data_IF_209328169563
#
_entry.id   IF_209328169563
#
_cell.length_a   1.000
_cell.length_b   1.000
_cell.length_c   1.000
_cell.angle_alpha   90.00
_cell.angle_beta   90.00
_cell.angle_gamma   90.00
#
_symmetry.space_group_name_H-M   'P 1'
#
loop_
_entity.id
_entity.type
_entity.pdbx_description
1 polymer ?
#
# COMPACT_ATOMS: atom_id res chain seq x y z
N UNK A 1 -22.49 -11.24 30.20
CA UNK A 1 -21.79 -12.01 29.29
C UNK A 1 -22.42 -10.83 28.17
N UNK A 2 -21.39 -10.81 26.95
CA UNK A 2 -21.02 -10.31 26.53
C UNK A 2 -21.51 -10.60 25.11
N UNK A 3 -22.71 -10.36 24.67
CA UNK A 3 -23.09 -11.03 23.50
C UNK A 3 -22.24 -10.58 22.20
N UNK A 4 -21.45 -11.21 21.37
CA UNK A 4 -21.01 -11.22 20.17
C UNK A 4 -22.22 -10.65 19.32
N UNK A 5 -21.68 -9.31 19.05
CA UNK A 5 -22.56 -8.62 17.85
C UNK A 5 -21.97 -9.20 16.64
N UNK A 6 -22.94 -9.86 16.20
CA UNK A 6 -23.26 -9.98 14.68
C UNK A 6 -22.98 -9.21 13.43
N UNK A 7 -21.81 -8.32 13.66
CA UNK A 7 -21.51 -7.12 12.71
C UNK A 7 -20.33 -7.66 11.84
N UNK A 8 -20.40 -9.03 11.30
CA UNK A 8 -19.31 -9.95 10.44
C UNK A 8 -20.57 -9.89 9.64
N UNK A 9 -20.94 -8.80 9.08
CA UNK A 9 -21.68 -9.00 7.36
C UNK A 9 -20.84 -10.42 6.50
N UNK A 10 -20.90 -10.68 5.54
CA UNK A 10 -20.93 -12.26 4.87
C UNK A 10 -19.72 -12.74 4.43
N UNK A 11 -18.55 -11.92 4.74
CA UNK A 11 -17.61 -12.33 4.64
C UNK A 11 -16.07 -11.28 5.23
N UNK A 12 -15.62 -11.51 6.13
CA UNK A 12 -15.00 -11.23 7.54
C UNK A 12 -13.47 -10.94 6.40
N UNK A 13 -13.10 -11.80 6.11
CA UNK A 13 -11.80 -11.72 5.04
C UNK A 13 -11.90 -10.60 4.14
N UNK A 14 -12.71 -10.43 2.79
CA UNK A 14 -13.14 -9.56 2.31
C UNK A 14 -13.23 -8.13 2.94
N UNK A 15 -13.76 -8.18 4.01
CA UNK A 15 -14.43 -6.81 5.06
C UNK A 15 -12.54 -6.22 5.12
N UNK A 16 -11.90 -6.86 5.53
CA UNK A 16 -10.51 -6.78 6.31
C UNK A 16 -9.91 -6.25 5.12
N UNK A 17 -9.89 -7.32 4.27
CA UNK A 17 -9.11 -6.60 2.74
C UNK A 17 -9.26 -5.84 2.43
N UNK A 18 -10.35 -4.75 2.35
CA UNK A 18 -11.14 -3.45 1.76
C UNK A 18 -10.54 -2.64 2.70
N UNK A 19 -9.97 -2.42 4.63
CA UNK A 19 -10.01 -1.66 4.95
C UNK A 19 -8.52 -1.29 5.31
N UNK A 20 -7.75 -2.95 4.55
CA UNK A 20 -6.23 -3.11 4.85
C UNK A 20 -5.92 -1.84 3.66
N UNK A 21 -6.71 -2.24 2.68
CA UNK A 21 -5.96 -1.52 1.29
C UNK A 21 -6.80 -0.18 1.34
N UNK A 22 -7.47 0.19 2.08
CA UNK A 22 -8.15 1.72 2.38
C UNK A 22 -7.01 2.44 2.92
N UNK A 23 -6.56 1.98 4.17
CA UNK A 23 -5.51 2.52 4.89
C UNK A 23 -4.86 2.68 4.33
N UNK A 24 -4.04 1.66 3.66
CA UNK A 24 -2.72 1.94 2.78
C UNK A 24 -2.97 2.70 1.99
N UNK A 25 -3.55 3.27 1.13
CA UNK A 25 -4.02 4.19 -0.10
C UNK A 25 -3.83 5.56 0.98
N UNK A 26 -5.16 5.75 1.63
CA UNK A 26 -4.88 6.75 2.91
C UNK A 26 -3.02 7.22 3.13
N UNK A 27 -2.52 6.25 3.78
CA UNK A 27 -0.87 6.44 4.28
C UNK A 27 -0.46 6.59 2.92
N UNK A 28 -0.35 6.39 1.98
CA UNK A 28 0.31 6.63 0.74
C UNK A 28 -0.05 7.94 0.41
N UNK A 29 -1.23 8.97 0.46
CA UNK A 29 -1.89 9.94 0.11
C UNK A 29 -1.00 11.23 0.68
N UNK A 30 -1.26 10.58 2.22
CA UNK A 30 -0.65 11.03 3.47
C UNK A 30 0.97 11.25 3.55
N UNK A 31 1.30 10.26 3.12
CA UNK A 31 3.18 10.17 2.53
C UNK A 31 3.46 11.86 1.58
N UNK A 32 2.61 11.38 0.54
CA UNK A 32 2.74 12.74 -0.40
C UNK A 32 2.08 14.03 0.17
N UNK A 33 1.32 14.44 0.79
CA UNK A 33 0.80 15.67 1.11
C UNK A 33 1.37 16.11 2.32
N UNK A 34 2.71 15.36 3.18
CA UNK A 34 4.15 15.88 4.17
C UNK A 34 4.79 16.70 3.51
N UNK A 35 4.99 16.81 2.14
CA UNK A 35 5.81 17.42 0.85
C UNK A 35 4.75 19.19 1.04
N UNK A 36 3.71 19.44 0.35
CA UNK A 36 3.24 20.40 0.51
C UNK A 36 3.03 20.96 1.65
N UNK A 37 2.15 19.93 3.13
CA UNK A 37 2.35 20.53 4.21
C UNK A 37 3.49 21.03 5.07
N UNK A 38 4.81 20.67 4.43
CA UNK A 38 6.13 20.79 4.88
C UNK A 38 6.43 22.11 4.58
N UNK A 39 5.97 22.76 3.56
CA UNK A 39 5.86 24.23 2.78
C UNK A 39 5.54 25.16 3.14
N UNK A 40 4.10 24.88 3.68
CA UNK A 40 2.69 25.70 4.14
C UNK A 40 3.53 25.81 5.93
N UNK A 41 3.28 24.50 6.71
CA UNK A 41 3.63 24.81 8.30
C UNK A 41 5.16 25.24 8.58
N UNK A 42 5.77 25.08 7.46
CA UNK A 42 7.38 25.36 7.55
C UNK A 42 8.12 23.90 9.10
N UNK A 43 7.39 23.26 9.46
CA UNK A 43 7.84 22.32 10.44
C UNK A 43 8.09 21.21 10.17
N UNK A 44 9.21 20.64 10.87
CA UNK A 44 10.24 19.77 10.07
C UNK A 44 9.71 18.11 10.27
N UNK A 45 8.76 18.27 9.63
CA UNK A 45 8.07 16.81 9.31
C UNK A 45 8.81 15.70 8.61
N UNK A 46 10.04 15.35 8.36
CA UNK A 46 11.07 14.91 7.74
C UNK A 46 10.71 13.70 8.08
N UNK A 47 10.72 13.35 9.52
CA UNK A 47 10.88 12.13 10.54
C UNK A 47 9.68 11.34 9.80
N UNK A 48 8.61 12.08 10.04
CA UNK A 48 6.86 10.97 9.62
C UNK A 48 7.16 10.52 8.30
N UNK A 49 7.33 11.27 7.52
CA UNK A 49 7.45 10.98 6.21
C UNK A 49 7.91 9.43 6.09
N UNK A 50 8.87 9.11 6.64
CA UNK A 50 9.75 8.27 6.71
C UNK A 50 8.55 6.64 6.99
N UNK A 51 8.42 7.23 8.73
CA UNK A 51 7.51 6.05 9.41
C UNK A 51 6.12 6.28 8.45
N UNK A 52 5.20 7.01 7.85
CA UNK A 52 4.46 6.86 7.16
C UNK A 52 4.63 6.05 5.83
N UNK A 53 5.11 5.91 5.08
CA UNK A 53 5.62 5.12 3.97
C UNK A 53 6.24 3.57 4.38
N UNK A 54 6.32 3.62 5.48
CA UNK A 54 7.16 2.27 6.20
C UNK A 54 5.33 1.42 6.98
N UNK A 55 4.95 2.37 7.47
CA UNK A 55 3.25 2.43 7.82
C UNK A 55 2.97 1.64 6.53
N UNK A 56 2.42 2.49 5.51
CA UNK A 56 1.84 2.36 4.07
C UNK A 56 2.49 0.70 3.48
N UNK A 57 3.78 0.64 3.49
CA UNK A 57 4.19 -0.66 2.73
C UNK A 57 3.50 -2.13 3.85
N UNK A 58 3.43 -1.68 5.08
CA UNK A 58 3.17 -2.88 5.82
C UNK A 58 1.85 -3.15 5.89
N UNK A 59 0.63 -1.74 5.40
CA UNK A 59 -0.55 -2.47 5.39
C UNK A 59 -0.97 -2.62 4.02
N UNK A 60 0.19 -2.43 2.88
CA UNK A 60 -0.02 -2.67 1.64
C UNK A 60 0.18 -4.30 1.56
N UNK A 61 1.43 -4.98 2.30
CA UNK A 61 1.89 -5.84 2.36
C UNK A 61 0.68 -6.40 2.80
N UNK A 62 0.10 -6.12 4.14
CA UNK A 62 -0.79 -7.65 4.84
C UNK A 62 -1.65 -7.42 4.01
N UNK A 63 -2.46 -6.11 3.25
CA UNK A 63 -3.24 -6.52 2.24
C UNK A 63 -3.28 -7.68 1.07
N UNK A 64 -2.02 -7.64 0.72
CA UNK A 64 -2.20 -8.65 0.12
C UNK A 64 -1.78 -10.48 0.69
N UNK A 65 -1.51 -10.44 1.67
CA UNK A 65 -1.12 -11.35 2.81
C UNK A 65 -2.77 -11.66 2.72
N UNK A 66 -3.32 -10.94 3.09
CA UNK A 66 -4.70 -11.33 3.47
C UNK A 66 -5.48 -12.35 2.25
N UNK A 67 -5.33 -11.34 1.13
CA UNK A 67 -6.09 -11.96 0.05
C UNK A 67 -5.15 -13.39 -0.41
N UNK A 68 -3.82 -13.41 -0.18
CA UNK A 68 -3.20 -14.75 -1.21
C UNK A 68 -3.53 -15.67 0.18
N UNK A 69 -3.62 -15.73 1.44
CA UNK A 69 -3.27 -16.57 2.65
C UNK A 69 -4.80 -17.20 2.95
N UNK A 70 -5.54 -15.90 2.71
CA UNK A 70 -7.05 -16.10 3.77
C UNK A 70 -7.65 -16.12 3.18
N UNK A 71 -7.96 -15.70 1.88
CA UNK A 71 -9.09 -15.37 1.05
C UNK A 71 -9.22 -16.60 -0.15
N UNK A 72 -7.54 -16.81 -0.64
CA UNK A 72 -7.45 -18.01 -1.85
C UNK A 72 -6.88 -18.96 -1.19
N UNK A 73 -5.45 -18.68 -0.67
CA UNK A 73 -5.13 -20.23 0.25
C UNK A 73 -4.16 -21.20 -0.95
N UNK A 74 -4.49 -20.70 -1.80
CA UNK A 74 -3.80 -22.18 -3.22
C UNK A 74 -2.69 -20.94 -4.35
N UNK A 75 -1.56 -20.90 -4.58
CA UNK A 75 -0.71 -20.32 -5.57
C UNK A 75 -1.55 -20.72 -6.57
N UNK A 76 -1.99 -21.73 -6.98
CA UNK A 76 -2.39 -21.68 -8.53
C UNK A 76 -3.31 -21.05 -9.11
N UNK A 77 -4.37 -20.94 -8.08
CA UNK A 77 -5.31 -19.71 -8.11
C UNK A 77 -5.09 -18.07 -8.56
N UNK A 78 -3.89 -18.40 -7.29
CA UNK A 78 -3.58 -16.64 -6.93
C UNK A 78 -3.10 -16.43 -8.66
N UNK A 79 -2.01 -17.37 -9.08
CA UNK A 79 -1.64 -16.66 -10.20
C UNK A 79 -2.55 -17.00 -11.71
N UNK A 80 -3.71 -17.91 -12.04
CA UNK A 80 -4.60 -17.35 -12.21
C UNK A 80 -5.51 -16.52 -12.52
N UNK A 81 -5.91 -15.87 -11.21
CA UNK A 81 -6.29 -14.78 -10.94
C UNK A 81 -5.73 -13.34 -11.28
N UNK A 82 -4.15 -13.44 -10.87
CA UNK A 82 -3.21 -12.44 -10.93
C UNK A 82 -3.23 -12.31 -12.93
N UNK A 83 -3.33 -13.25 -13.76
CA UNK A 83 -3.66 -13.08 -14.96
C UNK A 83 -4.98 -12.89 -15.84
N UNK A 84 -5.65 -13.72 -15.01
CA UNK A 84 -7.51 -13.26 -15.37
C UNK A 84 -8.11 -11.76 -14.88
N UNK A 85 -7.29 -11.41 -14.05
CA UNK A 85 -7.90 -10.12 -12.91
C UNK A 85 -6.97 -8.60 -13.22
N UNK A 86 -6.99 -7.74 -14.13
CA UNK A 86 -6.35 -6.68 -15.03
C UNK A 86 -6.26 -6.22 -13.36
N UNK A 87 -7.03 -5.80 -12.32
CA UNK A 87 -7.16 -4.98 -11.23
C UNK A 87 -6.00 -5.55 -10.09
N UNK A 88 -5.99 -6.96 -10.32
CA UNK A 88 -5.06 -7.41 -9.24
C UNK A 88 -3.59 -7.25 -9.79
N UNK A 89 -3.17 -7.43 -11.02
CA UNK A 89 -2.00 -7.16 -11.50
C UNK A 89 -1.71 -5.97 -11.49
N UNK A 90 -2.33 -4.88 -12.01
CA UNK A 90 -1.97 -3.31 -11.58
C UNK A 90 -2.12 -3.13 -10.05
N UNK A 91 -2.46 -4.05 -9.25
CA UNK A 91 -2.27 -3.86 -7.49
C UNK A 91 -0.69 -4.38 -7.25
N UNK A 92 -0.37 -5.45 -7.77
CA UNK A 92 1.01 -6.25 -7.55
C UNK A 92 2.30 -5.25 -8.63
N UNK A 93 1.53 -4.61 -9.17
CA UNK A 93 2.64 -3.97 -9.82
C UNK A 93 3.03 -2.44 -8.91
N UNK A 94 2.14 -2.19 -8.51
CA UNK A 94 2.07 -0.91 -7.22
C UNK A 94 2.95 -1.90 -5.94
N UNK A 95 2.56 -3.20 -6.00
CA UNK A 95 3.24 -3.32 -4.44
C UNK A 95 4.68 -3.86 -4.77
N UNK A 96 4.94 -4.10 -6.05
CA UNK A 96 6.48 -4.81 -6.72
C UNK A 96 7.14 -3.27 -6.21
N UNK A 97 6.73 -2.13 -6.78
CA UNK A 97 7.09 -1.00 -7.05
C UNK A 97 7.35 -0.37 -5.60
N UNK A 98 6.26 -0.96 -4.37
CA UNK A 98 6.76 -0.60 -2.96
C UNK A 98 8.31 -1.12 -2.55
N UNK A 99 8.14 -2.24 -2.88
CA UNK A 99 9.03 -2.87 -2.54
C UNK A 99 11.01 -2.68 -2.65
N UNK A 100 11.25 -2.01 -3.36
CA UNK A 100 12.65 -1.27 -3.42
C UNK A 100 12.09 0.23 -2.67
N UNK A 101 11.18 0.96 -2.25
CA UNK A 101 11.15 2.19 -1.91
C UNK A 101 11.43 1.64 -0.38
N UNK A 102 10.84 0.75 0.37
CA UNK A 102 10.65 -0.36 1.64
C UNK A 102 12.09 -0.23 2.13
N UNK A 103 12.76 -1.11 1.45
CA UNK A 103 13.74 -1.71 1.65
C UNK A 103 15.17 -0.30 1.39
N UNK A 104 14.75 0.73 0.54
CA UNK A 104 16.02 1.55 0.66
C UNK A 104 15.53 2.79 1.28
N UNK A 105 14.16 2.54 1.77
CA UNK A 105 13.82 3.44 3.41
C UNK A 105 14.87 3.48 4.51
N UNK A 106 16.32 3.39 4.08
CA UNK A 106 17.17 3.18 5.57
C UNK A 106 18.32 4.73 5.50
N UNK A 107 19.12 4.90 6.70
CA UNK A 107 19.56 5.83 6.52
C UNK A 107 21.24 5.82 5.54
N UNK A 108 21.54 4.53 6.01
CA UNK A 108 22.94 4.11 5.12
C UNK A 108 22.23 3.67 3.81
N UNK A 109 21.16 3.39 2.86
CA UNK A 109 20.54 3.53 1.72
C UNK A 109 20.57 4.97 1.12
N UNK A 110 20.24 5.82 2.12
CA UNK A 110 19.94 7.61 1.75
C UNK A 110 21.46 8.14 1.62
N UNK A 111 22.16 7.58 1.88
CA UNK A 111 23.71 8.03 2.39
C UNK A 111 24.18 7.80 0.86
N UNK A 112 23.94 6.11 0.74
CA UNK A 112 24.70 5.54 -0.18
C UNK A 112 24.20 5.42 -1.61
N UNK A 113 23.09 6.04 -1.80
CA UNK A 113 22.52 6.57 -3.23
C UNK A 113 22.25 7.58 -3.69
N UNK A 114 22.35 8.94 -2.56
CA UNK A 114 22.68 9.93 -2.97
C UNK A 114 21.78 10.74 -3.40
N UNK A 115 21.80 10.87 -4.99
CA UNK A 115 21.09 11.90 -5.91
C UNK A 115 20.14 10.62 -6.70
N UNK A 116 20.24 9.30 -6.69
CA UNK A 116 19.83 8.29 -7.61
C UNK A 116 18.49 7.82 -6.49
N UNK A 117 18.78 7.71 -4.86
CA UNK A 117 17.44 8.07 -4.29
C UNK A 117 16.38 8.52 -4.23
N UNK A 118 16.50 10.17 -4.55
CA UNK A 118 15.19 10.90 -4.88
C UNK A 118 15.04 10.17 -6.37
N UNK A 119 15.41 9.90 -7.09
CA UNK A 119 14.79 9.28 -8.28
C UNK A 119 13.96 8.03 -8.30
N UNK A 120 14.61 7.04 -7.32
CA UNK A 120 13.64 5.94 -6.63
C UNK A 120 12.72 6.32 -6.19
N UNK A 121 12.82 7.55 -5.31
CA UNK A 121 11.50 7.76 -4.48
C UNK A 121 10.15 8.19 -5.23
N UNK A 122 10.80 8.80 -6.61
CA UNK A 122 9.69 9.46 -7.83
C UNK A 122 8.57 8.37 -8.39
N UNK A 123 8.93 7.11 -7.73
CA UNK A 123 8.13 6.06 -7.80
C UNK A 123 7.09 6.06 -6.97
N UNK A 124 7.27 6.57 -6.09
CA UNK A 124 5.73 6.31 -5.07
C UNK A 124 4.63 7.18 -5.60
N UNK A 125 5.03 8.24 -6.91
CA UNK A 125 3.76 8.81 -7.72
C UNK A 125 3.10 7.96 -8.39
N UNK A 126 3.96 7.38 -9.12
CA UNK A 126 2.92 6.23 -10.32
C UNK A 126 3.11 4.86 -9.13
N UNK A 127 3.42 5.10 -8.43
CA UNK A 127 2.58 3.76 -7.42
C UNK A 127 1.45 3.92 -6.56
N UNK A 128 1.05 5.61 -6.39
CA UNK A 128 0.07 5.74 -5.79
C UNK A 128 -1.25 5.79 -6.71
N UNK A 129 -0.88 6.15 -8.16
CA UNK A 129 -1.50 6.75 -9.06
C UNK A 129 -2.36 4.74 -9.92
N UNK A 130 -1.22 3.73 -9.53
CA UNK A 130 -1.45 2.32 -9.40
C UNK A 130 -2.61 1.93 -8.82
N UNK A 131 -2.52 2.21 -7.20
CA UNK A 131 -2.70 1.98 -6.12
C UNK A 131 -4.79 2.68 -5.99
N UNK A 132 -4.26 3.85 -6.66
CA UNK A 132 -5.45 4.36 -6.61
C UNK A 132 -6.55 3.72 -7.69
N UNK A 133 -5.59 3.88 -9.46
CA UNK A 133 -6.15 3.24 -10.37
C UNK A 133 -6.31 1.55 -9.42
N UNK A 134 -6.39 1.03 -8.99
CA UNK A 134 -6.54 -0.74 -8.33
C UNK A 134 -7.87 -0.19 -7.78
N UNK A 135 -7.83 0.73 -6.46
CA UNK A 135 -9.05 0.46 -5.82
C UNK A 135 -10.06 1.23 -6.95
N UNK A 136 -10.23 1.81 -7.72
CA UNK A 136 -11.69 2.66 -8.52
C UNK A 136 -11.88 1.23 -9.80
N UNK A 137 -10.90 0.82 -10.03
CA UNK A 137 -11.80 -0.93 -10.93
C UNK A 137 -12.20 -1.68 -9.94
N UNK A 138 -11.82 -1.87 -8.63
CA UNK A 138 -12.08 -3.11 -8.00
C UNK A 138 -13.64 -2.54 -7.14
N UNK A 139 -13.84 -0.97 -7.57
CA UNK A 139 -15.05 -0.59 -6.96
C UNK A 139 -16.27 -0.70 -8.18
N UNK A 140 -15.83 -0.58 -9.76
CA UNK A 140 -16.26 -0.63 -10.98
C UNK A 140 -16.65 -2.16 -11.39
N UNK A 141 -15.79 -2.67 -11.29
CA UNK A 141 -16.20 -4.20 -11.13
C UNK A 141 -17.30 -4.54 -10.43
#
# INVERSE_FOLDING_TARGET
MLGVRNELGPEPIAKLEHLLGEFALQMLILGLAITPLRRVLRINLFKFRRVIGLIAFGYVFLHVLTWALLDIGDLNRIWADVMKRPYITIGMLGFLGLIPLALTSNNFAQRRLGARWRQLHRLTYGICILGGLHFVMLRKG
#
